data_IF_651526231988
#
_entry.id   IF_651526231988
#
_cell.length_a   1.000
_cell.length_b   1.000
_cell.length_c   1.000
_cell.angle_alpha   90.00
_cell.angle_beta   90.00
_cell.angle_gamma   90.00
#
_symmetry.space_group_name_H-M   'P 1'
#
loop_
_entity.id
_entity.type
_entity.pdbx_description
1 polymer ?
#
# COMPACT_ATOMS: atom_id res chain seq x y z
N UNK A 1 4.43 -6.01 14.85
CA UNK A 1 4.77 -5.52 14.08
C UNK A 1 4.05 -5.72 12.86
N UNK A 2 4.63 -5.15 11.66
CA UNK A 2 3.25 -5.64 10.33
C UNK A 2 3.11 -6.77 10.23
N UNK A 3 4.14 -7.34 10.13
CA UNK A 3 3.89 -8.84 9.46
C UNK A 3 3.44 -9.55 10.73
N UNK A 4 2.57 -9.57 11.72
CA UNK A 4 2.42 -9.80 12.51
C UNK A 4 0.80 -9.69 12.50
N UNK A 5 0.29 -8.53 12.45
CA UNK A 5 -1.18 -8.31 12.41
C UNK A 5 -1.52 -8.68 10.62
N UNK A 6 -0.43 -7.97 9.80
CA UNK A 6 -0.69 -8.39 8.12
C UNK A 6 -0.99 -9.48 7.80
N UNK A 7 -0.32 -10.43 8.15
CA UNK A 7 -0.17 -12.11 8.54
C UNK A 7 -1.58 -12.91 8.67
N UNK A 8 -1.51 -12.63 10.12
CA UNK A 8 -3.10 -12.82 10.76
C UNK A 8 -4.78 -12.50 9.54
N UNK A 9 -4.22 -11.22 9.41
CA UNK A 9 -5.75 -10.70 8.28
C UNK A 9 -5.81 -11.24 7.20
N UNK A 10 -4.47 -11.76 6.49
CA UNK A 10 -4.09 -12.52 5.35
C UNK A 10 -4.92 -13.76 5.37
N UNK A 11 -4.67 -14.48 6.19
CA UNK A 11 -5.06 -15.89 6.86
C UNK A 11 -6.58 -16.41 6.79
N UNK A 12 -7.62 -15.59 6.92
CA UNK A 12 -8.47 -15.71 5.99
C UNK A 12 -9.20 -14.99 5.12
N UNK A 13 -8.33 -14.68 4.31
CA UNK A 13 -8.43 -14.83 2.72
C UNK A 13 -8.67 -15.96 1.69
N UNK A 14 -9.18 -16.38 1.52
CA UNK A 14 -9.08 -17.47 0.39
C UNK A 14 -7.72 -17.88 0.05
N UNK A 15 -7.29 -19.19 -0.58
CA UNK A 15 -6.08 -19.81 -1.07
C UNK A 15 -5.88 -19.06 -2.30
N UNK A 16 -6.66 -19.25 -3.11
CA UNK A 16 -7.10 -18.94 -4.59
C UNK A 16 -6.44 -17.49 -4.81
N UNK A 17 -7.17 -16.67 -4.07
CA UNK A 17 -6.14 -14.99 -4.03
C UNK A 17 -4.92 -14.97 -3.76
N UNK A 18 -4.79 -15.38 -2.31
CA UNK A 18 -3.45 -15.79 -1.67
C UNK A 18 -2.14 -16.01 -1.99
N UNK A 19 -2.46 -17.25 -2.98
CA UNK A 19 -1.11 -17.62 -3.63
C UNK A 19 -0.83 -16.62 -4.75
N UNK A 20 -1.03 -15.53 -5.01
CA UNK A 20 -0.01 -14.10 -6.19
C UNK A 20 -0.27 -13.20 -4.96
N UNK A 21 -0.17 -13.38 -3.42
CA UNK A 21 -0.12 -12.09 -2.55
C UNK A 21 0.87 -12.32 -2.53
N UNK A 22 2.48 -11.40 -2.70
CA UNK A 22 3.64 -11.34 -1.83
C UNK A 22 3.79 -10.44 -1.10
N UNK A 23 4.26 -10.98 0.59
CA UNK A 23 4.77 -10.11 1.51
C UNK A 23 6.00 -9.80 1.56
N UNK A 24 6.63 -8.49 1.75
CA UNK A 24 8.08 -8.04 2.21
C UNK A 24 7.79 -7.57 3.34
N UNK A 25 8.53 -7.97 4.48
CA UNK A 25 8.64 -7.49 5.94
C UNK A 25 10.31 -7.79 6.11
N UNK A 26 10.59 -6.79 6.99
CA UNK A 26 10.07 -5.31 7.01
C UNK A 26 10.57 -4.49 5.78
N UNK A 27 9.22 -3.76 5.32
CA UNK A 27 9.48 -3.08 4.13
C UNK A 27 9.48 -1.59 4.18
N UNK A 28 9.61 -0.90 3.47
CA UNK A 28 10.17 0.72 3.32
C UNK A 28 8.72 1.68 3.57
N UNK A 29 8.78 2.51 4.16
CA UNK A 29 7.49 3.26 3.97
C UNK A 29 6.79 3.96 2.54
N UNK A 30 5.74 4.49 2.21
CA UNK A 30 5.24 4.81 1.36
C UNK A 30 5.86 6.30 1.28
N UNK A 31 6.65 6.47 -0.02
CA UNK A 31 7.28 7.79 -0.39
C UNK A 31 6.40 9.06 -0.64
N UNK A 32 5.11 8.75 -1.26
CA UNK A 32 4.34 9.44 -1.69
C UNK A 32 3.62 8.49 -3.21
N UNK A 33 2.78 9.07 -4.19
CA UNK A 33 2.56 8.79 -5.53
C UNK A 33 0.98 8.13 -5.14
N UNK A 34 0.40 7.69 -3.61
CA UNK A 34 -0.96 7.02 -3.41
C UNK A 34 -1.12 7.89 -2.19
N UNK A 35 -2.12 7.67 -1.80
CA UNK A 35 -2.43 8.56 -0.55
C UNK A 35 -2.32 7.64 0.67
N UNK A 36 -2.16 6.46 0.89
CA UNK A 36 -1.76 5.87 1.99
C UNK A 36 -0.07 6.61 2.71
N UNK A 37 0.61 6.92 1.97
CA UNK A 37 1.45 7.69 1.87
C UNK A 37 1.72 9.22 3.14
N UNK A 38 0.36 9.80 3.21
CA UNK A 38 0.42 10.75 3.79
C UNK A 38 -0.20 10.33 5.02
N UNK A 39 -0.83 8.92 5.46
CA UNK A 39 -1.16 8.24 6.90
C UNK A 39 0.39 7.69 7.49
N UNK A 40 1.24 6.94 6.94
CA UNK A 40 2.31 6.50 7.36
C UNK A 40 3.26 8.09 7.82
N UNK A 41 2.89 9.03 7.08
CA UNK A 41 4.05 10.32 7.16
C UNK A 41 3.05 10.80 9.24
N UNK A 42 1.82 10.25 9.17
CA UNK A 42 1.31 11.04 10.45
C UNK A 42 1.58 9.78 11.39
N UNK A 43 1.91 8.42 11.42
CA UNK A 43 1.95 7.74 12.25
C UNK A 43 0.88 6.61 12.39
N UNK A 44 0.41 6.68 11.02
CA UNK A 44 -0.89 5.21 11.50
C UNK A 44 -0.89 4.35 10.43
N UNK A 45 -0.59 3.57 10.79
CA UNK A 45 0.10 1.97 9.86
C UNK A 45 -0.85 2.31 9.10
N UNK A 46 -0.43 2.35 7.54
CA UNK A 46 -1.35 2.27 6.01
C UNK A 46 -0.61 1.44 4.90
N UNK A 47 -1.35 1.10 4.28
CA UNK A 47 -0.89 -0.09 3.27
C UNK A 47 -1.00 -0.03 1.90
N UNK A 48 -0.38 0.40 1.05
CA UNK A 48 -0.62 0.33 -0.41
C UNK A 48 -0.87 -1.21 -1.12
N UNK A 49 -2.29 -1.74 -1.44
CA UNK A 49 -2.39 -2.89 -2.11
C UNK A 49 -2.05 -3.21 -3.19
N UNK A 50 -1.76 -2.75 -4.45
CA UNK A 50 -1.62 -2.07 -5.86
C UNK A 50 -2.32 -3.01 -6.58
N UNK A 51 -2.28 -3.36 -7.21
CA UNK A 51 -2.98 -4.33 -8.55
C UNK A 51 -1.74 -5.10 -9.67
N UNK A 52 -2.36 -5.85 -10.13
CA UNK A 52 -1.25 -6.48 -11.00
C UNK A 52 -0.93 -5.56 -12.22
N UNK A 53 0.58 -5.96 -12.37
CA UNK A 53 1.23 -4.62 -13.69
C UNK A 53 1.29 -5.28 -15.03
N UNK A 54 -0.21 -4.97 -15.48
CA UNK A 54 -0.23 -5.12 -16.97
C UNK A 54 -0.21 -3.89 -18.14
N UNK A 55 1.73 -3.76 -18.06
CA UNK A 55 1.54 -2.66 -18.60
C UNK A 55 1.49 -1.35 -17.97
N UNK A 56 0.60 -0.99 -17.12
CA UNK A 56 -0.30 0.70 -16.81
C UNK A 56 0.56 0.98 -16.50
N UNK A 57 2.13 1.11 -16.22
CA UNK A 57 2.88 2.58 -15.87
C UNK A 57 3.13 2.66 -17.24
N UNK A 58 3.67 1.86 -18.36
CA UNK A 58 4.11 2.10 -19.45
C UNK A 58 3.05 2.56 -20.44
N UNK A 59 2.21 1.84 -20.54
CA UNK A 59 1.12 1.86 -22.00
C UNK A 59 -0.11 2.47 -21.37
N UNK A 60 -1.15 2.02 -20.27
CA UNK A 60 -2.18 3.15 -19.39
C UNK A 60 -1.92 4.48 -19.10
N UNK A 61 -0.89 4.41 -18.51
CA UNK A 61 -1.21 5.15 -16.78
C UNK A 61 -0.82 6.63 -17.68
N UNK A 62 -1.88 7.78 -17.12
CA UNK A 62 -2.01 8.83 -17.67
C UNK A 62 -2.11 9.19 -19.52
N UNK A 63 -2.77 8.19 -19.84
CA UNK A 63 -2.85 8.51 -20.79
C UNK A 63 -4.86 7.97 -21.01
N UNK A 64 -4.48 8.77 -22.82
CA UNK A 64 -6.19 8.43 -23.00
C UNK A 64 -6.42 7.33 -23.17
N UNK A 65 -5.86 6.04 -23.32
CA UNK A 65 -5.79 4.40 -23.30
C UNK A 65 -6.02 3.79 -21.69
N UNK A 66 -6.44 4.79 -20.69
CA UNK A 66 -6.56 4.07 -19.35
C UNK A 66 -8.51 3.89 -19.87
N UNK A 67 -8.94 3.56 -20.18
CA UNK A 67 -10.35 3.11 -20.36
C UNK A 67 -10.38 1.88 -19.77
N UNK A 68 -12.18 1.85 -19.76
CA UNK A 68 -13.10 0.51 -19.48
C UNK A 68 -12.80 -0.94 -19.90
N UNK A 69 -11.96 -0.79 -21.27
CA UNK A 69 -12.01 -2.64 -21.93
C UNK A 69 -10.55 -2.81 -21.37
N UNK A 70 -9.67 -2.07 -20.56
CA UNK A 70 -8.21 -2.78 -20.09
C UNK A 70 -8.76 -3.36 -18.36
N UNK A 71 -10.25 -3.12 -18.27
CA UNK A 71 -10.37 -4.22 -16.62
C UNK A 71 -10.64 -5.21 -16.93
N UNK A 72 -9.77 -6.13 -16.44
CA UNK A 72 -9.74 -7.41 -16.31
C UNK A 72 -10.91 -7.70 -14.75
N UNK A 73 -12.40 -8.24 -15.10
CA UNK A 73 -13.23 -8.14 -14.22
C UNK A 73 -13.08 -9.34 -13.26
N UNK A 74 -12.25 -10.04 -13.36
CA UNK A 74 -11.92 -11.01 -12.17
C UNK A 74 -10.70 -10.70 -11.46
N UNK A 75 -9.70 -9.76 -12.02
CA UNK A 75 -8.84 -9.41 -11.04
C UNK A 75 -9.14 -8.29 -10.39
N UNK A 76 -10.83 -7.52 -10.88
CA UNK A 76 -11.39 -6.45 -10.22
C UNK A 76 -11.97 -7.50 -8.80
N UNK A 77 -12.90 -8.51 -8.93
CA UNK A 77 -13.14 -9.64 -8.25
C UNK A 77 -12.55 -9.66 -6.74
N UNK A 78 -11.10 -10.10 -7.26
CA UNK A 78 -10.21 -10.64 -6.25
C UNK A 78 -9.82 -9.64 -5.11
N UNK A 79 -9.56 -8.70 -6.13
CA UNK A 79 -9.14 -7.50 -5.06
C UNK A 79 -9.77 -6.97 -4.54
N UNK A 80 -11.23 -6.96 -4.87
CA UNK A 80 -12.76 -6.71 -3.80
C UNK A 80 -12.41 -7.47 -2.52
N UNK A 81 -12.85 -9.17 -2.81
CA UNK A 81 -12.59 -9.75 -1.96
C UNK A 81 -11.08 -9.45 -0.49
N UNK A 82 -10.71 -9.81 -1.54
CA UNK A 82 -9.08 -8.93 -0.60
C UNK A 82 -9.47 -7.97 0.32
N UNK A 83 -9.68 -6.88 -0.80
CA UNK A 83 -9.94 -5.83 0.36
C UNK A 83 -11.02 -5.62 1.34
N UNK A 84 -12.33 -6.41 1.37
CA UNK A 84 -12.83 -6.74 2.01
C UNK A 84 -12.90 -7.30 3.28
N UNK A 85 -12.16 -8.44 3.18
CA UNK A 85 -11.15 -9.22 4.58
C UNK A 85 -11.07 -8.43 4.78
N UNK A 86 -9.86 -7.98 4.19
CA UNK A 86 -8.57 -7.13 4.99
C UNK A 86 -9.20 -6.04 5.82
N UNK A 87 -10.33 -5.70 5.38
CA UNK A 87 -10.89 -4.33 6.18
C UNK A 87 -12.04 -5.19 7.46
N UNK A 88 -12.57 -6.21 7.35
CA UNK A 88 -13.28 -6.63 8.23
C UNK A 88 -12.01 -7.01 9.30
N UNK A 89 -11.00 -7.86 8.83
CA UNK A 89 -10.34 -8.31 9.72
C UNK A 89 -9.59 -7.11 10.56
N UNK A 90 -9.14 -5.81 9.86
CA UNK A 90 -8.43 -5.01 10.77
C UNK A 90 -9.75 -4.25 11.87
N UNK A 91 -11.24 -4.31 11.45
CA UNK A 91 -11.59 -3.74 12.28
C UNK A 91 -12.12 -4.44 13.42
N UNK A 92 -12.17 -5.45 13.28
CA UNK A 92 -12.28 -6.91 14.54
C UNK A 92 -11.29 -7.37 15.11
N UNK A 93 -9.80 -7.15 14.79
CA UNK A 93 -8.87 -6.83 15.39
C UNK A 93 -8.54 -6.38 17.10
N UNK A 94 -8.53 -7.77 17.67
CA UNK A 94 -8.97 -7.44 19.09
C UNK A 94 -7.31 -6.51 19.75
N UNK A 95 -6.28 -6.64 19.04
CA UNK A 95 -5.40 -6.15 19.03
C UNK A 95 -4.75 -5.37 17.87
N UNK A 96 -4.15 -3.90 19.13
CA UNK A 96 -4.06 -2.63 17.98
C UNK A 96 -3.33 -2.88 17.18
N UNK A 97 -3.03 -2.51 15.71
CA UNK A 97 -2.51 -2.62 14.78
C UNK A 97 -1.09 -1.64 15.70
N UNK A 98 0.04 -2.59 15.73
CA UNK A 98 1.05 -1.71 15.92
C UNK A 98 1.73 -0.73 14.72
N UNK A 99 2.03 0.76 14.99
CA UNK A 99 2.10 1.72 14.42
C UNK A 99 4.34 1.85 14.73
N UNK A 100 4.96 0.92 15.43
CA UNK A 100 6.36 1.03 15.34
C UNK A 100 7.00 1.18 14.18
N UNK A 101 7.93 1.89 13.71
CA UNK A 101 8.81 2.40 12.77
C UNK A 101 9.98 1.88 12.94
N UNK A 102 10.36 0.98 11.84
CA UNK A 102 11.57 0.48 11.90
C UNK A 102 12.92 1.61 11.32
N UNK A 103 13.65 0.71 11.87
CA UNK A 103 15.11 1.84 11.84
C UNK A 103 15.72 1.62 10.12
N UNK A 104 15.34 2.90 9.28
CA UNK A 104 15.46 2.55 8.16
C UNK A 104 16.80 2.30 7.40
N UNK A 105 17.39 1.25 6.04
CA UNK A 105 18.56 0.86 5.81
C UNK A 105 19.37 2.24 5.33
N UNK A 106 20.72 2.07 6.06
CA UNK A 106 21.49 2.83 5.64
C UNK A 106 21.99 3.05 4.09
N UNK A 107 21.78 4.26 3.30
CA UNK A 107 21.63 4.44 1.70
C UNK A 107 23.39 4.30 1.41
N UNK A 108 23.55 2.92 0.29
CA UNK A 108 25.16 3.15 -0.28
C UNK A 108 25.52 4.07 -1.19
N UNK A 109 24.58 5.22 -0.98
CA UNK A 109 24.66 6.35 -2.52
C UNK A 109 25.42 7.26 -1.31
N UNK A 110 24.38 7.80 0.00
CA UNK A 110 24.80 8.57 0.81
C UNK A 110 25.69 8.24 1.94
N UNK A 111 25.80 7.43 2.66
CA UNK A 111 26.51 6.91 3.58
C UNK A 111 25.42 7.27 4.73
N UNK A 112 24.17 7.71 4.72
CA UNK A 112 23.16 8.68 5.11
C UNK A 112 22.53 7.47 5.97
N UNK A 113 21.81 7.09 7.43
CA UNK A 113 21.01 6.17 7.53
C UNK A 113 19.51 6.93 7.03
N UNK A 114 18.48 6.00 6.56
CA UNK A 114 17.43 6.68 5.56
C UNK A 114 16.23 7.31 6.80
N UNK A 115 15.65 8.66 6.49
CA UNK A 115 14.62 9.14 6.88
C UNK A 115 13.22 8.40 7.17
N UNK A 116 12.32 8.66 8.18
CA UNK A 116 10.64 8.76 7.74
C UNK A 116 10.53 9.38 6.93
N UNK A 117 8.81 9.50 6.04
CA UNK A 117 8.26 10.59 5.88
C UNK A 117 7.97 11.55 6.56
N UNK A 118 7.75 12.94 6.25
CA UNK A 118 7.33 14.05 6.98
C UNK A 118 5.88 14.15 6.92
N UNK A 119 5.42 14.31 7.74
CA UNK A 119 3.77 15.00 7.20
C UNK A 119 4.08 16.33 6.92
N UNK A 120 3.11 16.48 5.56
CA UNK A 120 3.29 17.69 4.88
C UNK A 120 2.05 18.25 5.07
N UNK A 121 1.63 19.67 4.62
CA UNK A 121 0.67 20.22 4.60
C UNK A 121 0.57 20.30 2.96
N UNK A 122 -0.98 19.93 2.50
CA UNK A 122 -1.26 19.76 0.69
C UNK A 122 -1.52 21.41 0.38
N UNK A 123 -0.84 21.74 -0.46
CA UNK A 123 -1.00 22.70 -1.57
C UNK A 123 -2.70 22.69 -1.96
N UNK A 124 -3.92 23.26 -1.80
CA UNK A 124 -5.29 23.25 -1.96
C UNK A 124 -5.26 24.28 -2.75
N UNK A 125 -4.18 25.33 -3.05
CA UNK A 125 -4.34 26.10 -4.56
C UNK A 125 -4.68 25.35 -6.16
N UNK A 126 -3.89 24.40 -6.02
CA UNK A 126 -4.12 23.39 -7.32
C UNK A 126 -3.76 24.66 -8.51
N UNK A 127 -2.44 24.52 -8.19
CA UNK A 127 -0.85 25.24 -9.77
C UNK A 127 -1.69 26.51 -9.81
N UNK A 128 -2.39 27.04 -9.01
CA UNK A 128 -2.50 28.82 -9.41
C UNK A 128 -1.23 28.96 -7.98
N UNK A 129 -0.49 30.30 -8.64
CA UNK A 129 0.38 30.72 -7.31
C UNK A 129 -0.30 32.04 -5.91
#
# INVERSE_FOLDING_TARGET
HSYEYVSRWLYAVPRDITQHIETNFPGSPSGGGSDNASFVAAGAPAFNLFALNWSYWNYTWHTNRDTYDKIIFDDVQNNVILTAILAYMASEDPSRASNEKIVLPISRRTGKQGTWPIQRSPNRKGGMD
#
